data_IF_892873799721
#
_entry.id   IF_892873799721
#
_cell.length_a   1.000
_cell.length_b   1.000
_cell.length_c   1.000
_cell.angle_alpha   90.00
_cell.angle_beta   90.00
_cell.angle_gamma   90.00
#
_symmetry.space_group_name_H-M   'P 1'
#
loop_
_entity.id
_entity.type
_entity.pdbx_description
1 polymer ?
#
# COMPACT_ATOMS: atom_id res chain seq x y z
N UNK A 1 -28.49 25.12 7.77
CA UNK A 1 -28.94 23.69 6.73
C UNK A 1 -27.58 22.80 6.62
N UNK A 2 -28.19 21.69 7.40
CA UNK A 2 -27.28 20.24 7.05
C UNK A 2 -27.05 20.06 5.50
N UNK A 3 -26.06 20.14 4.77
CA UNK A 3 -25.44 19.59 3.95
C UNK A 3 -25.25 18.04 3.61
N UNK A 4 -25.90 17.23 3.59
CA UNK A 4 -26.12 15.73 3.54
C UNK A 4 -25.25 15.45 2.04
N UNK A 5 -24.17 14.79 2.36
CA UNK A 5 -23.35 14.55 1.73
C UNK A 5 -24.06 13.09 0.34
N UNK A 6 -23.76 14.02 -1.13
CA UNK A 6 -24.91 13.01 -1.48
C UNK A 6 -23.36 11.99 -2.39
N UNK A 7 -23.43 11.46 -1.03
CA UNK A 7 -22.94 9.15 -1.40
C UNK A 7 -23.74 8.88 -2.43
N UNK A 8 -24.06 9.12 -3.29
CA UNK A 8 -25.11 7.67 -4.35
C UNK A 8 -25.12 8.14 -5.58
N UNK A 9 -23.88 9.03 -6.68
CA UNK A 9 -24.16 9.35 -7.53
C UNK A 9 -22.98 7.59 -7.85
N UNK A 10 -23.97 6.99 -8.68
CA UNK A 10 -23.62 5.61 -9.51
C UNK A 10 -24.24 4.11 -8.91
N UNK A 11 -25.47 4.21 -9.11
CA UNK A 11 -26.36 3.43 -8.97
C UNK A 11 -26.47 2.71 -10.39
N UNK A 12 -25.06 1.86 -10.53
CA UNK A 12 -25.64 0.66 -11.50
C UNK A 12 -24.16 -0.14 -12.05
N UNK A 13 -22.37 0.14 -11.31
CA UNK A 13 -21.84 -0.85 -11.51
C UNK A 13 -21.49 -1.57 -10.15
N UNK A 14 -21.83 -3.01 -10.51
CA UNK A 14 -20.90 -3.89 -9.70
C UNK A 14 -19.52 -3.74 -9.32
N UNK A 15 -19.40 -2.41 -9.49
CA UNK A 15 -17.56 -1.74 -9.20
C UNK A 15 -17.81 -2.36 -7.68
N UNK A 16 -17.11 -2.89 -7.37
CA UNK A 16 -16.72 -2.76 -5.67
C UNK A 16 -15.65 -1.47 -5.44
N UNK A 17 -15.85 -0.43 -5.49
CA UNK A 17 -15.21 0.48 -5.66
C UNK A 17 -15.41 1.00 -4.30
N UNK A 18 -14.11 0.89 -3.34
CA UNK A 18 -14.05 1.01 -2.14
C UNK A 18 -14.57 2.35 -1.58
N UNK A 19 -15.05 3.07 -1.58
CA UNK A 19 -15.51 4.45 -1.42
C UNK A 19 -16.33 4.62 -0.66
N UNK A 20 -16.69 3.41 0.05
CA UNK A 20 -17.55 3.99 1.48
C UNK A 20 -17.57 5.12 2.54
N UNK A 21 -15.95 4.85 2.46
CA UNK A 21 -15.54 5.81 3.46
C UNK A 21 -14.79 7.41 3.02
N UNK A 22 -14.68 7.69 1.85
CA UNK A 22 -14.03 8.71 1.26
C UNK A 22 -14.96 10.17 0.72
N UNK A 23 -14.64 11.10 0.82
CA UNK A 23 -15.47 12.10 0.44
C UNK A 23 -14.99 12.76 -0.90
N UNK A 24 -15.76 13.28 -1.65
CA UNK A 24 -15.47 13.53 -2.62
C UNK A 24 -15.21 15.17 -3.12
N UNK A 25 -14.63 15.32 -3.68
CA UNK A 25 -14.29 17.13 -4.90
C UNK A 25 -14.89 16.92 -6.31
N UNK A 26 -15.71 17.76 -6.20
CA UNK A 26 -15.46 18.19 -7.60
C UNK A 26 -15.60 19.36 -8.23
N UNK A 27 -14.51 19.70 -9.20
CA UNK A 27 -14.04 20.60 -10.13
C UNK A 27 -14.18 21.07 -11.38
N UNK A 28 -15.12 22.17 -11.82
CA UNK A 28 -15.27 22.37 -13.28
C UNK A 28 -15.19 23.90 -13.41
N UNK A 29 -14.28 24.06 -14.45
CA UNK A 29 -13.49 25.25 -14.90
C UNK A 29 -14.59 25.33 -16.39
N UNK A 30 -14.93 26.63 -16.57
CA UNK A 30 -16.21 27.12 -17.91
C UNK A 30 -15.00 28.49 -18.00
N UNK A 31 -15.59 28.63 -19.87
CA UNK A 31 -15.69 29.47 -20.65
C UNK A 31 -16.01 30.87 -20.35
N UNK A 32 -15.79 32.05 -21.15
CA UNK A 32 -17.18 32.86 -20.82
C UNK A 32 -18.56 32.45 -21.58
N UNK A 33 -18.04 31.46 -22.15
CA UNK A 33 -19.94 31.16 -23.03
C UNK A 33 -20.39 29.79 -22.40
N UNK A 34 -19.94 29.24 -20.91
CA UNK A 34 -20.32 28.13 -20.34
C UNK A 34 -19.94 26.87 -21.21
N UNK A 35 -18.86 26.80 -21.80
CA UNK A 35 -18.43 25.45 -22.34
C UNK A 35 -17.36 25.34 -21.18
N UNK A 36 -17.49 24.16 -21.07
CA UNK A 36 -16.67 23.54 -19.98
C UNK A 36 -15.29 23.29 -20.49
N UNK A 37 -13.64 23.70 -19.89
CA UNK A 37 -12.60 23.86 -20.28
C UNK A 37 -12.47 22.82 -19.84
N UNK A 38 -11.71 21.40 -20.31
CA UNK A 38 -10.84 20.22 -20.37
C UNK A 38 -9.11 20.71 -19.91
N UNK A 39 -9.48 20.39 -18.47
CA UNK A 39 -7.47 20.50 -17.95
C UNK A 39 -7.22 19.24 -18.29
N UNK A 40 -6.33 18.99 -19.24
CA UNK A 40 -5.46 17.50 -19.58
C UNK A 40 -3.83 18.20 -18.68
N UNK A 41 -3.32 17.67 -18.17
CA UNK A 41 -1.82 17.53 -17.83
C UNK A 41 -1.33 16.38 -17.94
N UNK A 42 0.06 15.89 -17.42
CA UNK A 42 0.79 14.40 -17.51
C UNK A 42 1.26 14.41 -16.26
N UNK A 43 1.63 13.26 -16.41
CA UNK A 43 2.46 12.79 -15.00
C UNK A 43 3.75 13.20 -14.24
N UNK A 44 4.55 14.25 -15.34
CA UNK A 44 5.46 15.06 -14.82
C UNK A 44 5.24 16.41 -14.30
N UNK A 45 3.87 17.08 -14.70
CA UNK A 45 3.53 17.86 -14.00
C UNK A 45 2.00 17.82 -13.32
N UNK A 46 1.22 16.86 -12.46
CA UNK A 46 0.10 16.53 -12.32
C UNK A 46 -0.67 17.62 -11.16
N UNK A 47 -1.80 17.00 -10.99
CA UNK A 47 -2.97 17.92 -10.42
C UNK A 47 -2.72 17.44 -8.99
N UNK A 48 -1.83 17.49 -8.13
CA UNK A 48 -2.02 16.92 -6.55
C UNK A 48 -3.29 17.36 -5.92
N UNK A 49 -3.62 16.58 -5.24
CA UNK A 49 -5.22 17.05 -4.29
C UNK A 49 -4.95 15.82 -3.32
N UNK A 50 -5.38 16.16 -2.13
CA UNK A 50 -5.63 15.29 -0.98
C UNK A 50 -7.08 15.19 -0.59
N UNK A 51 -7.59 13.81 -0.71
CA UNK A 51 -8.39 13.97 -0.32
C UNK A 51 -8.67 13.34 1.49
N UNK A 52 -9.44 14.12 2.03
CA UNK A 52 -9.85 13.55 3.21
C UNK A 52 -10.81 12.31 3.53
N UNK A 53 -10.70 11.43 4.25
CA UNK A 53 -11.36 10.37 4.77
C UNK A 53 -12.61 11.14 5.61
N UNK A 54 -13.51 9.51 5.80
CA UNK A 54 -14.43 9.57 6.64
C UNK A 54 -14.19 10.23 8.37
N UNK A 55 -13.83 11.53 9.02
CA UNK A 55 -13.38 11.72 10.21
C UNK A 55 -13.85 10.36 11.54
N UNK A 56 -14.88 9.79 11.03
CA UNK A 56 -15.66 8.46 12.06
C UNK A 56 -15.04 7.73 11.51
N UNK A 57 -14.13 7.44 10.63
CA UNK A 57 -13.57 6.16 10.28
C UNK A 57 -12.73 5.87 11.97
N UNK A 58 -13.22 4.18 12.05
CA UNK A 58 -12.40 3.68 13.27
C UNK A 58 -11.17 2.87 12.26
N UNK A 59 -10.28 2.91 12.59
CA UNK A 59 -9.12 2.57 12.19
C UNK A 59 -8.75 1.22 12.84
N UNK A 60 -9.51 -0.16 12.28
CA UNK A 60 -8.88 -1.29 13.24
C UNK A 60 -7.29 -1.41 13.38
N UNK A 61 -7.21 -2.20 14.69
CA UNK A 61 -5.88 -2.43 15.14
C UNK A 61 -5.22 -3.19 14.33
N UNK A 62 -3.58 -2.75 14.63
CA UNK A 62 -2.77 -4.20 13.55
C UNK A 62 -2.84 -5.45 14.09
N UNK A 63 -2.76 -6.43 13.40
CA UNK A 63 -2.80 -7.90 13.73
C UNK A 63 -1.75 -8.39 14.38
N UNK A 64 -1.64 -9.51 15.11
CA UNK A 64 -0.37 -9.78 15.90
C UNK A 64 -0.25 -10.78 15.24
N UNK A 65 1.33 -11.05 14.75
CA UNK A 65 2.30 -12.18 13.81
C UNK A 65 2.90 -12.91 14.83
N UNK A 66 1.85 -14.34 14.99
CA UNK A 66 3.19 -15.36 16.20
C UNK A 66 3.61 -16.18 15.93
N UNK A 67 4.52 -15.23 15.14
CA UNK A 67 6.13 -15.94 14.63
C UNK A 67 7.29 -16.43 15.14
N UNK A 68 7.19 -16.23 16.78
CA UNK A 68 8.05 -16.76 17.75
C UNK A 68 7.30 -18.21 17.99
N UNK A 69 6.25 -18.35 17.94
CA UNK A 69 5.08 -19.20 18.42
C UNK A 69 5.28 -20.72 17.71
N UNK A 70 6.14 -21.20 16.70
CA UNK A 70 6.31 -22.39 15.94
C UNK A 70 6.61 -23.79 17.26
N UNK A 71 5.37 -23.98 17.50
CA UNK A 71 5.52 -25.08 18.87
C UNK A 71 6.13 -26.33 18.12
N UNK A 72 6.90 -27.06 18.84
CA UNK A 72 7.99 -28.26 19.01
C UNK A 72 9.03 -28.07 17.90
N UNK A 73 10.44 -27.53 19.12
CA UNK A 73 11.51 -27.75 18.55
C UNK A 73 12.24 -28.05 17.29
N UNK A 74 11.31 -27.37 16.32
CA UNK A 74 11.50 -27.21 14.50
C UNK A 74 11.67 -25.59 14.44
N UNK A 75 12.97 -24.91 14.27
CA UNK A 75 13.18 -23.61 13.54
C UNK A 75 12.16 -23.69 12.35
N UNK A 76 12.41 -22.26 12.32
CA UNK A 76 11.52 -21.31 11.24
C UNK A 76 12.47 -22.06 10.05
N UNK A 77 12.04 -23.04 8.99
CA UNK A 77 13.24 -23.57 8.15
C UNK A 77 13.07 -23.07 7.08
N UNK A 78 12.15 -21.80 6.85
CA UNK A 78 11.82 -20.54 6.08
C UNK A 78 12.59 -19.76 6.03
N UNK A 79 12.94 -19.12 4.73
CA UNK A 79 13.92 -18.04 4.68
C UNK A 79 13.08 -16.98 4.73
N UNK A 80 11.77 -16.75 4.49
CA UNK A 80 10.79 -15.72 5.12
C UNK A 80 9.36 -16.53 5.57
N UNK A 81 9.22 -15.76 6.68
CA UNK A 81 7.79 -16.00 6.66
C UNK A 81 6.82 -15.04 5.70
N UNK A 82 6.25 -15.86 4.58
CA UNK A 82 5.58 -15.23 3.46
C UNK A 82 4.18 -15.02 4.08
N UNK A 83 3.31 -14.31 3.04
CA UNK A 83 2.18 -13.54 3.73
C UNK A 83 1.66 -13.27 2.38
N UNK A 84 0.49 -14.14 2.06
CA UNK A 84 -0.52 -13.87 0.93
C UNK A 84 -1.68 -12.90 0.70
N UNK A 85 -1.78 -12.18 -0.12
CA UNK A 85 -2.46 -10.90 -0.14
C UNK A 85 -3.86 -10.44 -1.39
N UNK A 86 -4.93 -11.04 -1.21
CA UNK A 86 -5.56 -10.61 -2.79
C UNK A 86 -6.16 -9.48 -3.32
N UNK A 87 -5.34 -8.81 -4.29
CA UNK A 87 -5.75 -7.45 -4.61
C UNK A 87 -6.88 -7.20 -5.55
N UNK A 88 -7.10 -8.55 -6.35
CA UNK A 88 -8.16 -8.56 -7.21
C UNK A 88 -9.36 -7.74 -7.22
N UNK A 89 -9.54 -6.58 -7.75
CA UNK A 89 -10.18 -5.59 -7.61
C UNK A 89 -10.73 -4.97 -9.34
N UNK A 90 -11.85 -4.54 -9.51
CA UNK A 90 -12.36 -4.17 -11.03
C UNK A 90 -11.42 -2.32 -11.35
N UNK A 91 -10.80 -2.21 -10.35
CA UNK A 91 -10.19 -0.64 -10.41
C UNK A 91 -8.79 -0.67 -9.42
N UNK A 92 -7.75 0.01 -10.22
CA UNK A 92 -6.30 0.19 -9.38
C UNK A 92 -6.15 0.16 -8.03
N UNK A 93 -5.77 -0.30 -7.31
CA UNK A 93 -5.36 -0.04 -5.92
C UNK A 93 -3.71 0.25 -5.42
N UNK A 94 -3.50 1.23 -4.73
CA UNK A 94 -1.88 1.05 -3.96
C UNK A 94 -2.23 0.53 -2.95
N UNK A 95 -1.29 -0.29 -1.93
CA UNK A 95 -1.25 -0.98 -0.78
C UNK A 95 0.31 -0.38 -0.03
N UNK A 96 -0.53 -0.62 0.89
CA UNK A 96 0.63 0.33 2.32
C UNK A 96 0.42 -0.79 3.67
N UNK A 97 1.71 -1.12 3.78
CA UNK A 97 2.03 -1.92 4.51
C UNK A 97 2.48 -1.23 6.33
N UNK A 98 2.43 -1.55 7.10
CA UNK A 98 2.88 -1.04 8.44
C UNK A 98 2.66 -2.16 9.48
N UNK A 99 4.75 -2.65 10.00
CA UNK A 99 4.76 -3.36 10.77
C UNK A 99 5.10 -2.61 11.96
N UNK A 100 4.95 -3.03 12.66
CA UNK A 100 4.91 -2.64 14.62
C UNK A 100 5.70 -4.02 15.30
N UNK A 101 6.87 -3.70 14.99
CA UNK A 101 7.95 -4.37 15.51
C UNK A 101 8.10 -4.26 17.67
N UNK A 102 7.77 -5.87 17.90
CA UNK A 102 7.98 -5.45 19.55
C UNK A 102 8.94 -5.23 19.98
N UNK A 103 10.19 -5.87 19.27
CA UNK A 103 11.62 -5.14 19.44
C UNK A 103 12.22 -3.98 18.60
N UNK A 104 12.37 -2.89 19.12
CA UNK A 104 12.78 -1.80 17.71
C UNK A 104 14.28 -2.13 17.54
N UNK A 105 15.26 -2.66 18.44
CA UNK A 105 15.97 -2.77 18.09
C UNK A 105 16.37 -3.93 16.69
N UNK A 106 15.54 -4.83 15.94
CA UNK A 106 15.12 -5.79 15.49
C UNK A 106 15.25 -5.19 13.58
N UNK A 107 15.98 -5.38 12.95
CA UNK A 107 16.04 -5.44 11.13
C UNK A 107 15.14 -5.96 10.66
N UNK A 108 14.46 -6.04 9.34
CA UNK A 108 13.63 -7.12 8.42
C UNK A 108 14.03 -6.31 7.04
N UNK A 109 14.05 -7.79 6.65
CA UNK A 109 14.42 -7.18 4.86
C UNK A 109 12.94 -7.92 4.64
N UNK A 110 12.33 -6.80 3.83
CA UNK A 110 11.04 -7.09 3.35
C UNK A 110 11.06 -7.28 2.21
N UNK A 111 10.40 -8.15 1.38
CA UNK A 111 10.68 -8.41 -0.26
C UNK A 111 9.11 -8.51 -0.72
N UNK A 112 8.76 -8.46 -1.90
CA UNK A 112 7.45 -9.31 -2.82
C UNK A 112 7.33 -9.54 -3.93
N UNK A 113 6.48 -10.14 -4.60
CA UNK A 113 6.16 -10.18 -5.91
C UNK A 113 4.77 -10.60 -6.14
N UNK A 114 4.19 -9.87 -7.66
CA UNK A 114 2.91 -10.07 -7.83
C UNK A 114 2.72 -11.50 -8.18
N UNK A 115 1.39 -11.96 -8.36
CA UNK A 115 1.16 -13.40 -9.01
C UNK A 115 1.71 -14.42 -8.41
N UNK A 116 3.20 -14.79 -8.04
CA UNK A 116 3.69 -15.68 -7.97
C UNK A 116 4.72 -15.27 -6.56
N UNK A 117 4.92 -16.34 -5.91
CA UNK A 117 5.71 -16.74 -4.49
C UNK A 117 6.94 -15.85 -4.83
N UNK A 118 7.16 -15.08 -4.28
CA UNK A 118 9.28 -14.36 -4.21
C UNK A 118 10.09 -15.32 -4.03
N UNK A 119 10.88 -15.62 -4.71
CA UNK A 119 12.18 -16.03 -4.39
C UNK A 119 13.48 -15.18 -4.67
N UNK A 120 14.11 -15.03 -3.38
CA UNK A 120 15.27 -14.56 -2.90
C UNK A 120 16.38 -15.19 -3.57
N UNK A 121 16.77 -15.72 -4.97
CA UNK A 121 18.14 -16.12 -5.03
C UNK A 121 19.32 -15.38 -6.12
N UNK A 122 20.15 -16.20 -6.59
CA UNK A 122 21.21 -15.16 -7.13
C UNK A 122 20.59 -14.35 -8.17
N UNK A 123 19.48 -13.92 -8.60
CA UNK A 123 18.76 -13.18 -9.61
C UNK A 123 17.54 -12.17 -9.02
N UNK A 124 17.56 -10.71 -8.74
CA UNK A 124 16.80 -9.60 -8.58
C UNK A 124 15.61 -10.28 -9.13
N UNK A 125 15.20 -10.72 -10.71
CA UNK A 125 14.21 -10.67 -11.49
C UNK A 125 13.51 -11.60 -11.10
N UNK A 126 13.22 -12.39 -9.90
CA UNK A 126 12.42 -13.01 -8.92
C UNK A 126 11.89 -12.71 -8.17
N UNK A 127 12.03 -11.14 -7.27
CA UNK A 127 11.15 -10.39 -6.98
C UNK A 127 10.94 -9.20 -7.81
N UNK A 128 9.84 -8.11 -7.41
CA UNK A 128 9.25 -6.83 -7.66
C UNK A 128 9.67 -6.01 -6.79
N UNK A 129 10.00 -6.22 -5.94
CA UNK A 129 10.28 -5.35 -5.07
C UNK A 129 10.70 -5.21 -3.37
N UNK A 130 11.47 -4.45 -3.06
CA UNK A 130 11.83 -5.15 -1.71
C UNK A 130 12.22 -3.76 -0.71
N UNK A 131 12.47 -4.23 0.30
CA UNK A 131 13.42 -2.74 1.18
C UNK A 131 14.08 -3.32 2.63
N UNK A 132 14.97 -2.66 3.50
CA UNK A 132 14.80 -2.95 4.92
C UNK A 132 14.71 -1.66 5.51
N UNK A 133 13.93 -2.56 6.58
CA UNK A 133 12.86 -1.95 8.02
C UNK A 133 14.23 -2.21 8.45
N UNK A 134 15.43 -1.00 8.85
CA UNK A 134 16.66 -0.75 9.57
C UNK A 134 15.84 -0.09 11.11
N UNK A 135 16.26 -0.23 12.36
CA UNK A 135 15.70 0.55 13.58
C UNK A 135 16.09 1.85 13.05
N UNK A 136 16.39 2.37 12.48
CA UNK A 136 16.86 3.48 11.85
C UNK A 136 15.65 4.53 11.21
N UNK A 137 14.98 3.16 10.04
CA UNK A 137 13.90 3.87 9.59
C UNK A 137 12.31 3.60 10.02
N UNK A 138 12.70 3.77 11.44
CA UNK A 138 10.92 3.92 12.46
C UNK A 138 10.77 4.80 12.39
N UNK A 139 9.09 5.03 12.55
CA UNK A 139 8.05 6.23 12.54
C UNK A 139 8.75 6.60 14.13
N UNK A 140 8.32 7.94 14.53
CA UNK A 140 8.03 8.15 15.97
C UNK A 140 6.48 7.02 16.60
N UNK A 141 6.31 5.95 16.57
CA UNK A 141 5.05 5.57 16.30
C UNK A 141 6.13 4.02 16.53
N UNK A 142 7.00 4.19 16.21
CA UNK A 142 7.70 2.72 16.04
C UNK A 142 7.46 2.01 14.92
N UNK A 143 6.55 2.22 13.96
CA UNK A 143 6.43 1.59 12.51
C UNK A 143 7.12 2.11 11.29
N UNK A 144 7.60 0.66 11.03
CA UNK A 144 7.78 0.56 9.83
C UNK A 144 6.37 0.94 8.73
N UNK A 145 7.15 1.49 7.51
CA UNK A 145 6.16 2.07 6.34
C UNK A 145 6.41 1.62 5.31
N UNK A 146 5.74 0.75 4.32
CA UNK A 146 6.22 0.48 2.80
C UNK A 146 4.99 0.78 2.30
N UNK A 147 5.46 1.37 1.10
CA UNK A 147 4.28 1.47 -0.14
C UNK A 147 4.27 0.66 -1.50
N UNK A 148 3.26 0.81 -2.07
CA UNK A 148 3.34 0.30 -3.39
C UNK A 148 2.75 1.16 -3.82
N UNK A 149 2.39 1.40 -4.92
CA UNK A 149 1.46 2.36 -5.84
C UNK A 149 0.82 1.53 -6.56
N UNK A 150 -0.40 2.52 -6.72
CA UNK A 150 -1.50 1.96 -7.62
C UNK A 150 -1.02 1.11 -9.65
N UNK A 151 -0.08 1.85 -9.52
CA UNK A 151 0.63 1.97 -11.14
C UNK A 151 1.22 0.47 -10.18
N UNK A 152 1.96 -0.28 -9.83
CA UNK A 152 2.34 -1.05 -9.76
C UNK A 152 1.70 -2.50 -9.70
N UNK A 153 0.60 -2.02 -8.73
CA UNK A 153 -0.38 -3.10 -8.85
C UNK A 153 -1.36 -3.83 -10.14
N UNK A 154 -1.53 -2.50 -10.95
CA UNK A 154 -1.98 -2.47 -11.95
C UNK A 154 -1.70 -3.74 -12.72
N UNK A 155 -3.19 -4.47 -13.48
CA UNK A 155 -3.23 -5.53 -13.64
C UNK A 155 -2.82 -7.10 -13.03
N UNK A 156 -2.77 -7.05 -11.74
CA UNK A 156 -2.38 -8.16 -11.22
C UNK A 156 -3.18 -8.28 -9.93
N UNK A 157 -3.77 -9.49 -9.30
CA UNK A 157 -4.59 -10.04 -8.58
C UNK A 157 -4.30 -10.52 -7.48
N UNK A 158 -2.88 -10.61 -6.67
CA UNK A 158 -2.22 -10.97 -5.89
C UNK A 158 -1.18 -10.46 -5.38
N UNK A 159 -0.68 -10.42 -4.38
CA UNK A 159 0.98 -9.66 -4.13
C UNK A 159 1.41 -10.96 -2.55
N UNK A 160 2.39 -11.42 -2.97
CA UNK A 160 3.09 -12.26 -1.84
C UNK A 160 4.05 -11.86 -1.49
N UNK A 161 3.91 -11.37 -0.22
CA UNK A 161 5.14 -10.78 0.67
C UNK A 161 5.98 -11.43 1.47
N UNK A 162 7.18 -11.26 1.87
CA UNK A 162 7.97 -11.84 2.73
C UNK A 162 8.69 -11.06 3.83
N UNK A 163 8.67 -11.39 5.22
CA UNK A 163 9.40 -10.58 6.14
C UNK A 163 10.69 -11.79 6.61
N UNK A 164 12.07 -11.44 6.38
CA UNK A 164 13.09 -12.19 7.47
C UNK A 164 13.83 -11.22 8.50
N UNK A 165 14.00 -11.37 9.24
CA UNK A 165 14.67 -10.79 10.64
C UNK A 165 16.45 -10.78 10.13
N UNK A 166 16.82 -9.77 10.16
CA UNK A 166 18.21 -9.78 10.01
C UNK A 166 19.04 -10.06 11.40
N UNK A 167 20.30 -10.89 11.25
CA UNK A 167 21.17 -10.87 12.32
C UNK A 167 21.97 -9.69 12.29
N UNK A 168 22.62 -10.19 13.60
CA UNK A 168 23.43 -8.80 13.93
C UNK A 168 24.46 -8.25 12.99
N UNK A 169 24.85 -9.40 12.46
CA UNK A 169 26.09 -9.00 11.39
C UNK A 169 25.50 -8.26 10.26
N UNK A 170 24.59 -8.52 9.32
CA UNK A 170 23.61 -8.43 8.16
C UNK A 170 23.24 -7.05 8.70
N UNK A 171 22.64 -6.65 10.08
CA UNK A 171 22.16 -5.37 10.52
C UNK A 171 23.38 -4.11 10.41
N UNK A 172 24.12 -4.49 11.12
CA UNK A 172 25.56 -4.00 10.76
C UNK A 172 25.93 -3.53 9.58
N UNK A 173 26.00 -4.64 8.59
CA UNK A 173 26.42 -4.56 7.23
C UNK A 173 25.18 -3.65 6.26
N UNK A 174 24.02 -4.02 6.60
CA UNK A 174 22.70 -3.39 5.48
C UNK A 174 22.22 -2.31 5.71
N UNK A 175 22.10 -1.74 7.30
CA UNK A 175 21.64 -0.86 8.27
C UNK A 175 22.77 0.18 7.86
N UNK A 176 24.13 0.35 8.32
CA UNK A 176 24.66 1.42 8.07
C UNK A 176 25.37 1.99 6.75
N UNK A 177 25.31 0.72 5.67
CA UNK A 177 24.87 1.40 4.00
C UNK A 177 23.92 1.75 3.84
N UNK A 178 23.82 2.95 3.01
CA UNK A 178 22.38 3.82 2.32
C UNK A 178 22.60 3.44 0.71
N UNK A 179 23.81 2.86 0.35
CA UNK A 179 23.67 2.40 -0.87
C UNK A 179 23.80 1.12 -1.60
N UNK A 180 22.44 0.46 -0.67
CA UNK A 180 22.49 -0.86 -1.49
C UNK A 180 20.88 -0.74 -2.45
N UNK A 181 21.79 -0.90 -3.80
CA UNK A 181 20.65 -0.89 -5.18
C UNK A 181 20.13 -2.43 -5.04
N UNK A 182 20.88 -3.18 -4.85
CA UNK A 182 20.73 -4.51 -4.27
C UNK A 182 19.97 -5.62 -3.46
N UNK A 183 19.01 -6.10 -3.43
CA UNK A 183 18.53 -6.72 -2.29
C UNK A 183 19.63 -7.98 -1.95
N UNK A 184 19.83 -7.64 -0.79
CA UNK A 184 20.89 -8.76 0.41
C UNK A 184 20.58 -9.81 0.14
N UNK A 185 21.12 -10.82 -0.78
CA UNK A 185 21.18 -11.88 -1.45
C UNK A 185 22.08 -12.90 -0.06
N UNK A 186 20.45 -13.56 0.46
CA UNK A 186 21.31 -14.90 1.07
C UNK A 186 20.54 -16.11 1.36
N UNK A 187 21.04 -16.85 1.60
CA UNK A 187 20.27 -18.18 2.04
C UNK A 187 20.32 -18.57 3.28
N UNK A 188 20.69 -17.97 4.30
CA UNK A 188 20.57 -17.98 5.83
C UNK A 188 19.11 -17.96 6.25
N UNK A 189 18.92 -19.25 6.57
CA UNK A 189 17.20 -19.26 7.25
C UNK A 189 17.70 -18.67 8.37
N UNK A 190 16.52 -18.37 9.39
CA UNK A 190 16.33 -17.43 10.24
C UNK A 190 14.55 -17.73 11.20
N UNK A 191 15.00 -17.54 12.48
CA UNK A 191 14.08 -17.81 13.49
C UNK A 191 13.69 -16.03 13.96
N UNK A 192 12.48 -16.00 13.88
CA UNK A 192 12.10 -15.13 14.71
C UNK A 192 12.08 -14.85 16.31
N UNK A 193 12.97 -14.08 16.54
CA UNK A 193 13.36 -14.27 18.23
C UNK A 193 12.22 -13.16 19.19
N UNK A 194 11.48 -12.24 18.26
CA UNK A 194 9.83 -11.60 18.83
C UNK A 194 8.84 -11.81 17.75
N UNK A 195 7.45 -11.28 17.78
CA UNK A 195 6.55 -10.81 17.34
C UNK A 195 6.24 -9.75 16.64
N UNK A 196 5.99 -9.42 15.97
CA UNK A 196 4.92 -8.25 15.49
C UNK A 196 3.72 -7.93 15.15
N UNK A 197 3.44 -6.99 15.09
CA UNK A 197 1.83 -6.24 14.63
C UNK A 197 1.98 -5.89 13.52
N UNK A 198 0.79 -6.63 12.48
CA UNK A 198 1.09 -6.33 10.42
C UNK A 198 -0.16 -5.78 10.49
N UNK A 199 -0.34 -4.34 9.86
CA UNK A 199 -1.75 -3.95 9.44
C UNK A 199 -1.29 -3.31 7.62
N UNK A 200 -2.13 -3.86 6.74
CA UNK A 200 -2.04 -3.56 5.79
C UNK A 200 -3.62 -2.94 5.12
N UNK A 201 -3.07 -2.13 4.34
CA UNK A 201 -4.58 -1.55 3.67
C UNK A 201 -4.45 -0.98 2.56
N UNK A 202 -5.24 -1.26 1.83
CA UNK A 202 -5.61 -0.31 0.38
C UNK A 202 -6.25 0.99 0.26
N UNK A 203 -5.31 2.14 -0.88
CA UNK A 203 -6.13 3.42 -0.99
C UNK A 203 -6.20 3.22 -2.64
N UNK A 204 -7.34 4.41 -3.20
CA UNK A 204 -7.27 4.70 -4.47
C UNK A 204 -7.60 5.55 -5.01
N UNK A 205 -7.56 6.69 -5.79
CA UNK A 205 -7.85 7.77 -6.25
C UNK A 205 -9.03 7.40 -7.85
N UNK A 206 -9.95 7.97 -7.64
CA UNK A 206 -11.14 7.68 -8.66
C UNK A 206 -11.75 8.83 -9.13
N UNK A 207 -11.94 8.95 -10.58
CA UNK A 207 -13.06 9.92 -10.72
C UNK A 207 -14.09 9.17 -11.95
N UNK A 208 -15.41 9.95 -12.27
CA UNK A 208 -16.19 9.38 -12.39
C UNK A 208 -16.06 10.04 -13.47
N UNK A 209 -16.39 9.03 -14.61
CA UNK A 209 -16.79 9.20 -16.29
C UNK A 209 -17.63 9.91 -16.64
N UNK A 210 -17.76 9.97 -18.44
CA UNK A 210 -19.27 10.80 -18.53
C UNK A 210 -20.22 9.79 -18.68
N UNK A 211 -19.68 8.24 -18.40
CA UNK A 211 -20.69 7.08 -18.28
C UNK A 211 -21.47 6.67 -16.91
N UNK A 212 -20.69 7.81 -15.84
CA UNK A 212 -21.37 7.77 -14.57
C UNK A 212 -20.73 6.07 -13.63
N UNK A 213 -19.13 5.68 -14.82
CA UNK A 213 -18.31 4.84 -13.92
C UNK A 213 -17.25 5.21 -13.35
N UNK A 214 -16.63 4.60 -11.97
CA UNK A 214 -15.36 4.95 -11.52
C UNK A 214 -14.43 4.62 -12.17
N UNK A 215 -13.37 5.38 -12.45
CA UNK A 215 -12.51 4.87 -12.77
C UNK A 215 -11.18 5.26 -12.37
N UNK A 216 -10.11 4.60 -12.60
CA UNK A 216 -8.60 4.97 -11.98
C UNK A 216 -7.54 5.64 -13.19
N UNK A 217 -7.76 5.41 -14.43
CA UNK A 217 -6.68 5.97 -15.30
C UNK A 217 -6.19 7.34 -15.23
N UNK A 218 -5.07 7.83 -15.28
CA UNK A 218 -4.21 8.99 -15.54
C UNK A 218 -4.23 9.61 -13.57
N UNK A 219 -4.76 8.22 -13.00
CA UNK A 219 -4.54 8.89 -11.58
C UNK A 219 -3.84 7.96 -10.63
N UNK A 220 -2.72 8.76 -10.06
CA UNK A 220 -1.73 7.44 -8.83
C UNK A 220 -1.80 8.19 -7.70
N UNK A 221 -2.04 7.15 -6.62
CA UNK A 221 -2.09 7.84 -5.29
C UNK A 221 -0.64 7.70 -5.17
N UNK A 222 -0.07 9.10 -3.91
CA UNK A 222 0.71 9.67 -3.40
C UNK A 222 0.85 8.57 -1.98
N UNK A 223 2.60 8.52 -1.83
CA UNK A 223 3.72 8.39 -1.19
C UNK A 223 2.54 8.83 0.61
N UNK A 224 2.44 10.06 0.32
CA UNK A 224 2.14 11.18 1.50
C UNK A 224 0.59 10.35 1.97
N UNK A 225 0.01 9.42 1.36
CA UNK A 225 -1.13 9.10 1.72
C UNK A 225 -1.23 7.98 3.03
N UNK A 226 -2.37 8.28 4.20
CA UNK A 226 -2.28 7.69 5.26
C UNK A 226 -3.26 7.70 6.08
N UNK A 227 -3.77 7.39 6.90
CA UNK A 227 -4.94 6.82 7.46
C UNK A 227 -5.93 7.76 7.37
N UNK A 228 -6.24 9.28 7.26
CA UNK A 228 -6.88 9.97 7.36
C UNK A 228 -7.03 10.87 5.80
N UNK A 229 -6.02 10.59 4.96
CA UNK A 229 -6.40 11.15 3.82
C UNK A 229 -5.39 10.92 2.96
N UNK A 230 -6.26 10.59 1.29
CA UNK A 230 -5.22 9.76 0.73
C UNK A 230 -4.74 10.93 -0.46
N UNK A 231 -3.22 11.01 -0.81
CA UNK A 231 -2.81 11.51 -1.93
C UNK A 231 -2.94 11.42 -3.32
N UNK A 232 -3.66 12.34 -4.25
CA UNK A 232 -3.95 11.25 -6.10
C UNK A 232 -3.25 12.65 -6.68
N UNK A 233 -2.45 12.34 -7.90
CA UNK A 233 -1.89 13.16 -8.69
C UNK A 233 -2.59 12.66 -9.89
N UNK A 234 -3.07 13.72 -10.46
CA UNK A 234 -3.85 13.52 -11.59
C UNK A 234 -3.53 14.03 -12.91
N UNK A 235 -3.88 13.56 -13.96
CA UNK A 235 -3.61 14.17 -15.53
C UNK A 235 -4.78 14.62 -15.71
N UNK A 236 -6.01 14.71 -15.51
CA UNK A 236 -7.06 15.75 -16.00
C UNK A 236 -8.34 16.17 -14.77
N UNK A 237 -8.38 17.13 -14.65
CA UNK A 237 -9.55 17.55 -13.85
C UNK A 237 -11.33 16.89 -14.27
N UNK A 238 -11.81 16.23 -13.27
CA UNK A 238 -12.93 15.76 -13.02
C UNK A 238 -13.53 15.98 -11.85
N UNK A 239 -14.91 14.85 -11.45
CA UNK A 239 -15.18 14.44 -10.13
C UNK A 239 -14.19 13.29 -9.38
N UNK A 240 -13.60 13.88 -7.86
CA UNK A 240 -12.72 12.75 -7.62
C UNK A 240 -13.37 12.58 -6.28
N UNK A 241 -12.79 10.52 -6.20
CA UNK A 241 -12.97 10.37 -4.81
C UNK A 241 -12.03 9.68 -4.31
N UNK A 242 -11.52 9.43 -3.09
CA UNK A 242 -10.88 8.19 -2.61
C UNK A 242 -11.30 7.16 -2.52
N UNK A 243 -10.59 5.90 -2.43
CA UNK A 243 -10.85 4.49 -1.61
C UNK A 243 -9.61 4.24 -0.53
N UNK A 244 -10.77 3.75 0.44
CA UNK A 244 -9.49 3.16 1.03
C UNK A 244 -10.18 1.71 2.06
N UNK A 245 -9.21 0.46 2.04
CA UNK A 245 -9.91 -0.70 2.30
C UNK A 245 -8.48 -0.85 3.68
N UNK A 246 -8.80 -1.17 4.71
CA UNK A 246 -7.86 -2.35 5.57
C UNK A 246 -8.09 -3.97 5.15
N UNK A 247 -7.00 -4.75 4.64
CA UNK A 247 -7.10 -5.88 4.68
C UNK A 247 -7.45 -6.57 5.81
N UNK A 248 -8.21 -7.75 5.55
CA UNK A 248 -7.75 -9.17 6.63
C UNK A 248 -6.55 -9.43 6.96
N UNK A 249 -6.23 -10.60 7.93
CA UNK A 249 -5.24 -11.08 8.14
C UNK A 249 -4.62 -11.65 6.38
N UNK A 250 -3.34 -11.09 6.65
CA UNK A 250 -2.94 -11.98 5.10
C UNK A 250 -2.75 -13.06 5.77
N UNK A 251 -2.89 -14.42 4.78
CA UNK A 251 -2.38 -15.93 4.76
C UNK A 251 -1.44 -16.41 4.73
N UNK A 252 -0.68 -16.94 6.49
CA UNK A 252 0.38 -17.53 6.31
C UNK A 252 1.11 -18.66 5.67
#
# INVERSE_FOLDING_TARGET
SMMNPLTSFGSNSKSNSNQNFSRSISLSIFDRNENEISIQTNLIEPIQLIIPRDPNLIIPSMILQNVTSTNNNTPHNQLFYLNYINITNNITVSIHFEVHPFNISLAYLFIYKFDQTPLLNSSINLIDGWTLFCPSNLTNENIYKYFVNNQQTSDHQSLIFGLRKLNSIEIIEFCSNSSYTNPPITDERFNFTSNYELRIYTSGCYYLDSNNNWKSDGLIVGSLTNHYETECFATHLTTFAGGFIVLPAPIS
#
